data_IF_048531164153
#
_entry.id   IF_048531164153
#
_cell.length_a   1.000
_cell.length_b   1.000
_cell.length_c   1.000
_cell.angle_alpha   90.00
_cell.angle_beta   90.00
_cell.angle_gamma   90.00
#
_symmetry.space_group_name_H-M   'P 1'
#
loop_
_entity.id
_entity.type
_entity.pdbx_description
1 polymer ?
#
# COMPACT_ATOMS: atom_id res chain seq x y z
N UNK A 1 8.21 34.76 -31.18
CA UNK A 1 9.71 33.29 -32.09
C UNK A 1 9.13 32.32 -31.38
N UNK A 2 8.59 31.12 -31.35
CA UNK A 2 8.20 29.82 -31.51
C UNK A 2 9.82 28.91 -31.21
N UNK A 3 10.21 28.59 -29.57
CA UNK A 3 11.05 27.47 -28.88
C UNK A 3 10.07 26.34 -29.08
N UNK A 4 10.23 25.24 -30.35
CA UNK A 4 9.52 24.11 -30.13
C UNK A 4 10.87 23.41 -29.53
N UNK A 5 10.84 23.71 -27.74
CA UNK A 5 11.47 22.87 -27.16
C UNK A 5 11.36 21.38 -27.42
N UNK A 6 11.55 20.74 -28.06
CA UNK A 6 11.91 19.41 -28.79
C UNK A 6 13.24 18.70 -28.17
N UNK A 7 12.54 18.17 -26.75
CA UNK A 7 13.32 18.16 -25.89
C UNK A 7 14.05 16.43 -26.71
N UNK A 8 15.44 16.40 -26.68
CA UNK A 8 15.74 15.45 -26.93
C UNK A 8 15.56 13.58 -26.48
N UNK A 9 15.20 12.81 -27.21
CA UNK A 9 14.45 11.34 -27.03
C UNK A 9 16.27 10.85 -26.05
N UNK A 10 15.94 10.19 -24.95
CA UNK A 10 16.91 9.43 -24.46
C UNK A 10 16.74 7.84 -24.62
N UNK A 11 18.06 7.49 -25.18
CA UNK A 11 18.23 6.40 -25.08
C UNK A 11 17.76 5.05 -24.35
N UNK A 12 17.21 4.06 -24.23
CA UNK A 12 16.96 3.18 -23.24
C UNK A 12 17.26 2.05 -23.48
N UNK A 13 18.05 1.10 -23.36
CA UNK A 13 18.50 -0.15 -24.37
C UNK A 13 17.95 0.25 -25.82
N UNK A 14 17.16 -0.36 -26.37
CA UNK A 14 17.36 -0.68 -27.69
C UNK A 14 16.00 1.10 -28.53
N UNK A 15 15.78 1.37 -27.15
CA UNK A 15 14.37 2.02 -27.55
C UNK A 15 14.62 4.00 -27.17
N UNK A 16 14.27 5.19 -27.55
CA UNK A 16 14.36 6.10 -28.08
C UNK A 16 12.70 6.68 -27.11
N UNK A 17 13.10 7.07 -25.99
CA UNK A 17 11.66 7.76 -25.16
C UNK A 17 12.49 9.41 -24.64
N UNK A 18 10.69 10.19 -24.64
CA UNK A 18 11.27 11.64 -24.08
C UNK A 18 11.43 11.15 -22.54
N UNK A 19 11.96 12.49 -21.93
CA UNK A 19 12.20 11.97 -20.54
C UNK A 19 11.00 11.82 -19.80
N UNK A 20 11.42 10.52 -18.75
CA UNK A 20 10.64 9.27 -18.25
C UNK A 20 10.29 10.16 -16.54
N UNK A 21 10.95 11.23 -16.43
CA UNK A 21 10.71 12.37 -15.31
C UNK A 21 11.40 13.96 -16.22
N UNK A 22 10.69 14.54 -15.49
CA UNK A 22 10.71 15.66 -15.74
C UNK A 22 10.98 16.49 -14.63
N UNK A 23 11.97 17.94 -14.88
CA UNK A 23 12.49 18.59 -14.13
C UNK A 23 11.31 19.33 -12.54
N UNK A 24 10.11 19.62 -13.46
CA UNK A 24 8.95 20.03 -12.30
C UNK A 24 9.13 18.83 -11.62
N UNK A 25 8.75 17.31 -11.60
CA UNK A 25 8.04 16.29 -11.04
C UNK A 25 10.04 16.02 -10.16
N UNK A 26 10.65 16.13 -10.38
CA UNK A 26 12.22 16.23 -8.96
C UNK A 26 11.66 17.42 -8.22
N UNK A 27 12.09 17.88 -8.64
CA UNK A 27 11.85 19.41 -7.47
C UNK A 27 10.70 19.45 -7.00
N UNK A 28 9.19 18.65 -7.77
CA UNK A 28 8.16 18.59 -6.67
C UNK A 28 8.54 17.38 -5.56
N UNK A 29 9.11 16.12 -5.94
CA UNK A 29 9.60 15.41 -5.31
C UNK A 29 10.57 15.59 -4.27
N UNK A 30 11.27 16.41 -4.19
CA UNK A 30 12.64 16.77 -3.24
C UNK A 30 11.96 18.13 -2.21
N UNK A 31 10.88 18.83 -2.63
CA UNK A 31 9.68 19.23 -1.92
C UNK A 31 9.08 18.60 -0.99
N UNK A 32 8.34 17.08 -1.20
CA UNK A 32 7.80 16.62 -0.60
C UNK A 32 8.67 15.69 0.83
N UNK A 33 10.12 15.54 -0.10
CA UNK A 33 11.35 14.42 0.94
C UNK A 33 11.42 15.81 2.02
N UNK A 34 11.45 17.05 2.16
CA UNK A 34 12.21 17.73 2.58
C UNK A 34 10.69 17.74 4.10
N UNK A 35 9.38 18.14 3.06
CA UNK A 35 7.99 17.98 4.10
C UNK A 35 8.23 16.69 5.14
N UNK A 36 8.50 15.63 4.51
CA UNK A 36 8.77 14.43 5.70
C UNK A 36 9.58 14.56 6.37
N UNK A 37 10.88 15.39 6.04
CA UNK A 37 11.95 15.48 7.37
C UNK A 37 11.64 16.43 8.04
N UNK A 38 10.90 17.70 8.02
CA UNK A 38 10.38 18.73 8.93
C UNK A 38 9.43 18.01 9.11
N UNK A 39 8.56 17.24 9.10
CA UNK A 39 8.13 16.48 9.77
C UNK A 39 8.55 15.73 11.11
N UNK A 40 9.30 14.96 11.07
CA UNK A 40 10.59 14.36 11.64
C UNK A 40 11.27 15.22 12.44
N UNK A 41 11.98 16.20 12.27
CA UNK A 41 12.20 17.09 12.69
C UNK A 41 10.98 17.82 14.00
N UNK A 42 9.97 18.41 13.66
CA UNK A 42 9.04 18.35 14.79
C UNK A 42 8.80 17.73 15.99
N UNK A 43 8.69 16.38 15.37
CA UNK A 43 8.96 14.94 16.65
C UNK A 43 9.57 15.10 17.76
N UNK A 44 11.29 15.32 16.95
CA UNK A 44 12.22 15.15 17.81
C UNK A 44 12.65 16.45 18.56
N UNK A 45 11.89 17.51 18.53
CA UNK A 45 12.04 19.34 19.01
C UNK A 45 10.77 18.49 19.85
N UNK A 46 10.08 17.89 20.52
CA UNK A 46 8.88 17.84 21.45
C UNK A 46 9.91 17.76 22.92
N UNK A 47 9.96 18.39 23.92
CA UNK A 47 10.35 18.30 24.49
C UNK A 47 10.31 17.41 25.73
N UNK A 48 10.70 16.43 26.62
CA UNK A 48 9.74 15.41 27.30
C UNK A 48 8.61 16.15 28.32
N UNK A 49 8.86 16.95 28.97
CA UNK A 49 7.60 17.68 29.23
C UNK A 49 6.43 18.03 28.40
N UNK A 50 6.68 18.29 27.39
CA UNK A 50 5.62 18.69 26.65
C UNK A 50 4.34 17.31 25.69
N UNK A 51 5.48 16.26 25.62
CA UNK A 51 5.87 14.48 25.55
C UNK A 51 4.61 14.00 27.14
N UNK A 52 5.46 14.29 28.07
CA UNK A 52 4.32 13.83 29.29
C UNK A 52 3.02 14.22 29.45
N UNK A 53 2.84 15.35 29.34
CA UNK A 53 1.85 16.66 29.69
C UNK A 53 0.40 16.08 28.43
N UNK A 54 0.82 15.81 26.99
CA UNK A 54 0.06 16.33 25.39
C UNK A 54 0.26 15.50 25.07
N UNK A 55 0.67 13.85 25.13
CA UNK A 55 0.68 12.57 24.44
C UNK A 55 0.23 11.37 25.19
N UNK A 56 -0.18 10.72 24.75
CA UNK A 56 -0.46 9.12 25.83
C UNK A 56 0.26 8.73 26.69
N UNK A 57 0.01 8.27 27.82
CA UNK A 57 1.22 7.96 28.99
C UNK A 57 2.14 6.91 27.97
N UNK A 58 2.51 6.17 27.83
CA UNK A 58 3.00 4.99 27.20
C UNK A 58 3.76 5.80 26.33
N UNK A 59 3.87 6.75 25.47
CA UNK A 59 4.44 7.30 24.37
C UNK A 59 5.68 7.51 24.38
N UNK A 60 6.91 6.63 23.90
CA UNK A 60 8.04 6.70 23.88
C UNK A 60 8.68 8.04 24.14
N UNK A 61 9.54 7.67 24.85
CA UNK A 61 10.45 8.88 25.62
C UNK A 61 12.11 9.23 24.52
N UNK A 62 12.37 8.28 23.66
CA UNK A 62 13.68 7.87 23.10
C UNK A 62 13.30 8.57 21.90
N UNK A 63 13.82 9.71 21.25
CA UNK A 63 13.69 10.21 19.87
C UNK A 63 13.51 8.84 18.78
N UNK A 64 14.11 7.91 18.46
CA UNK A 64 14.07 6.86 17.51
C UNK A 64 12.82 6.41 17.82
N UNK A 65 12.30 5.93 19.14
CA UNK A 65 11.37 4.91 19.47
C UNK A 65 10.06 5.78 19.24
N UNK A 66 9.78 6.59 19.70
CA UNK A 66 8.80 7.95 19.72
C UNK A 66 8.86 8.22 17.82
N UNK A 67 9.76 7.81 16.92
CA UNK A 67 9.55 7.89 15.64
C UNK A 67 9.17 6.39 14.80
N UNK A 68 9.88 5.72 15.82
CA UNK A 68 9.02 4.00 15.18
C UNK A 68 7.58 3.91 16.05
N UNK A 69 7.19 4.56 16.78
CA UNK A 69 5.81 4.75 17.37
C UNK A 69 5.16 5.57 16.67
N UNK A 70 5.05 6.91 16.59
CA UNK A 70 4.64 7.69 15.18
C UNK A 70 4.36 7.00 13.67
N UNK A 71 5.74 6.58 13.15
CA UNK A 71 5.42 5.66 12.11
C UNK A 71 4.34 4.95 12.34
N UNK A 72 4.07 3.88 12.95
CA UNK A 72 3.12 2.96 13.19
C UNK A 72 1.93 3.44 13.22
N UNK A 73 1.59 4.93 14.08
CA UNK A 73 0.46 5.40 13.76
C UNK A 73 -0.21 6.41 12.47
N UNK A 74 1.27 6.52 11.45
CA UNK A 74 0.81 6.74 10.17
C UNK A 74 0.20 5.58 9.16
N UNK A 75 0.49 4.77 9.35
CA UNK A 75 0.64 3.30 8.78
C UNK A 75 -0.82 2.91 8.93
N UNK A 76 -1.51 3.35 10.37
CA UNK A 76 -2.84 2.70 10.72
C UNK A 76 -3.71 4.04 9.92
N UNK A 77 -3.07 5.37 10.24
CA UNK A 77 -4.12 6.44 9.79
C UNK A 77 -4.18 6.05 7.90
N UNK A 78 -3.04 5.57 7.13
CA UNK A 78 -3.28 4.84 5.82
C UNK A 78 -4.08 3.94 5.40
N UNK A 79 -4.36 3.21 6.87
CA UNK A 79 -5.13 2.36 6.29
C UNK A 79 -6.91 2.46 6.61
N UNK A 80 -7.15 3.43 7.36
CA UNK A 80 -8.23 4.27 7.13
C UNK A 80 -8.30 4.97 6.56
N UNK A 81 -7.10 5.67 5.71
CA UNK A 81 -7.73 6.49 3.99
C UNK A 81 -7.88 5.46 3.66
N UNK A 82 -7.18 4.32 3.32
CA UNK A 82 -7.99 3.21 2.04
C UNK A 82 -9.00 2.77 2.28
N UNK A 83 -9.57 2.47 3.20
CA UNK A 83 -11.09 2.00 3.71
C UNK A 83 -11.71 3.04 3.40
N UNK A 84 -11.27 4.16 3.73
CA UNK A 84 -12.57 5.99 3.64
C UNK A 84 -12.76 5.42 1.87
N UNK A 85 -11.55 5.82 1.28
CA UNK A 85 -11.48 5.94 -0.32
C UNK A 85 -12.56 4.91 -1.14
N UNK A 86 -12.72 3.26 -0.63
CA UNK A 86 -12.99 2.70 -0.97
C UNK A 86 -14.43 2.04 -0.68
N UNK A 87 -14.92 2.78 0.47
CA UNK A 87 -16.29 3.03 1.14
C UNK A 87 -16.95 3.92 0.24
N UNK A 88 -16.62 4.81 -0.40
CA UNK A 88 -17.35 5.69 -1.35
C UNK A 88 -17.44 5.74 -2.82
N UNK A 89 -16.28 4.11 -2.91
CA UNK A 89 -16.18 3.96 -3.97
C UNK A 89 -15.88 5.36 -5.20
N UNK A 90 -14.73 5.96 -4.66
CA UNK A 90 -13.81 6.99 -5.50
C UNK A 90 -12.63 6.18 -6.62
N UNK A 91 -13.17 6.54 -7.49
CA UNK A 91 -12.53 5.99 -9.28
C UNK A 91 -11.88 6.67 -9.86
N UNK A 92 -12.25 7.96 -9.64
CA UNK A 92 -11.94 9.17 -10.08
C UNK A 92 -10.47 9.82 -9.54
N UNK A 93 -9.87 10.07 -10.79
CA UNK A 93 -8.16 10.73 -10.23
C UNK A 93 -8.63 12.21 -9.70
N UNK A 94 -9.44 12.60 -10.94
CA UNK A 94 -9.33 14.08 -10.50
C UNK A 94 -10.36 14.61 -9.35
N UNK A 95 -11.28 14.00 -9.19
CA UNK A 95 -12.26 14.22 -7.59
C UNK A 95 -10.91 13.35 -6.38
N UNK A 96 -10.20 12.46 -6.66
CA UNK A 96 -9.27 12.15 -5.59
C UNK A 96 -8.38 13.24 -5.24
N UNK A 97 -7.70 13.90 -6.35
CA UNK A 97 -6.92 14.74 -6.20
C UNK A 97 -7.51 16.37 -5.66
N UNK A 98 -8.67 16.77 -5.65
CA UNK A 98 -9.60 17.90 -5.13
C UNK A 98 -10.08 17.97 -4.00
N UNK A 99 -10.32 16.13 -3.70
CA UNK A 99 -11.26 16.13 -2.44
C UNK A 99 -10.86 15.30 -0.98
N UNK A 100 -9.92 14.50 -1.86
CA UNK A 100 -9.80 13.21 -0.79
C UNK A 100 -8.49 13.00 -0.57
N UNK A 101 -7.15 13.84 -0.80
CA UNK A 101 -5.64 13.82 -0.72
C UNK A 101 -5.77 13.79 1.26
N UNK A 102 -4.61 12.82 1.36
CA UNK A 102 -4.21 12.00 2.40
C UNK A 102 -3.39 13.44 3.30
N UNK A 103 -3.41 13.15 4.84
CA UNK A 103 -2.47 14.11 5.31
C UNK A 103 -1.15 13.74 5.28
N UNK A 104 0.11 14.59 5.18
CA UNK A 104 1.64 14.26 5.12
C UNK A 104 2.37 12.71 5.55
N UNK A 105 1.83 12.37 7.21
CA UNK A 105 2.05 11.05 7.56
C UNK A 105 1.68 10.09 6.53
N UNK A 106 0.57 9.85 6.38
CA UNK A 106 0.06 9.09 5.19
C UNK A 106 0.67 8.95 3.95
N UNK A 107 0.69 10.06 3.24
CA UNK A 107 1.21 10.30 2.07
C UNK A 107 2.91 9.73 2.19
N UNK A 108 3.54 9.83 3.36
CA UNK A 108 4.90 9.48 3.94
C UNK A 108 4.99 8.06 3.59
N UNK A 109 3.69 7.08 4.21
CA UNK A 109 3.44 5.84 3.92
C UNK A 109 3.17 5.45 3.11
N UNK A 110 2.56 5.82 1.82
CA UNK A 110 1.98 5.70 0.43
C UNK A 110 3.13 5.83 -0.52
N UNK A 111 4.05 7.02 -0.21
CA UNK A 111 5.57 7.04 -1.03
C UNK A 111 6.37 5.97 -0.84
N UNK A 112 6.54 5.20 0.80
CA UNK A 112 7.61 4.08 0.83
C UNK A 112 6.89 3.04 0.29
N UNK A 113 5.55 2.91 0.00
CA UNK A 113 5.11 1.63 -0.04
C UNK A 113 5.09 1.42 -1.87
N UNK A 114 5.25 3.05 -2.84
CA UNK A 114 5.50 2.62 -4.15
C UNK A 114 6.55 2.38 -4.35
N UNK A 115 7.72 2.89 -3.64
CA UNK A 115 8.95 2.38 -3.64
C UNK A 115 9.12 0.91 -3.68
N UNK A 116 8.13 0.22 -3.61
CA UNK A 116 8.55 -1.04 -3.27
C UNK A 116 7.19 -1.73 -4.96
N UNK A 117 8.03 -1.57 -6.14
CA UNK A 117 6.63 -1.70 -7.20
C UNK A 117 5.84 -2.87 -7.65
N UNK A 118 6.66 -3.98 -7.06
CA UNK A 118 5.96 -5.54 -7.35
C UNK A 118 5.19 -6.11 -6.48
N UNK A 119 5.53 -5.67 -4.91
CA UNK A 119 4.65 -5.67 -3.75
C UNK A 119 3.40 -4.43 -4.12
N UNK A 120 3.57 -3.09 -4.11
CA UNK A 120 2.46 -2.71 -4.43
C UNK A 120 1.56 -2.71 -5.84
N UNK A 121 2.12 -3.39 -6.75
CA UNK A 121 1.33 -3.53 -7.81
C UNK A 121 0.63 -4.90 -7.46
N UNK A 122 0.97 -5.64 -6.88
CA UNK A 122 0.21 -7.38 -6.56
C UNK A 122 -0.67 -7.15 -5.64
N UNK A 123 -0.53 -5.88 -4.53
CA UNK A 123 -1.53 -5.83 -3.48
C UNK A 123 -2.90 -4.90 -4.20
N UNK A 124 -2.06 -3.81 -4.93
CA UNK A 124 -3.45 -2.95 -5.72
C UNK A 124 -4.41 -3.96 -6.62
N UNK A 125 -4.16 -5.23 -7.00
CA UNK A 125 -4.56 -6.06 -7.86
C UNK A 125 -5.30 -7.00 -6.97
N UNK A 126 -4.75 -7.31 -5.96
CA UNK A 126 -5.18 -8.03 -5.01
C UNK A 126 -6.86 -7.52 -3.89
N UNK A 127 -5.97 -6.59 -3.68
CA UNK A 127 -7.06 -5.83 -2.36
C UNK A 127 -7.95 -4.64 -3.21
N UNK A 128 -9.20 -5.38 -2.84
CA UNK A 128 -9.99 -3.99 -3.35
C UNK A 128 -9.96 -2.95 -2.46
N UNK A 129 -10.00 -2.68 -1.78
CA UNK A 129 -9.50 -1.83 -0.92
C UNK A 129 -8.07 -0.77 -1.36
N UNK A 130 -7.03 -1.62 -1.91
CA UNK A 130 -5.88 -0.58 -2.64
C UNK A 130 -6.39 -0.64 -4.31
N UNK A 131 -7.12 -0.70 -4.71
CA UNK A 131 -7.31 -0.90 -6.17
C UNK A 131 -7.46 0.67 -6.49
N UNK A 132 -7.90 1.30 -6.03
CA UNK A 132 -7.87 2.88 -6.31
C UNK A 132 -6.78 3.63 -6.21
N UNK A 133 -5.67 3.08 -5.84
CA UNK A 133 -3.96 3.12 -5.83
C UNK A 133 -3.43 3.46 -7.16
N UNK A 134 -3.94 2.46 -8.38
CA UNK A 134 -3.71 2.65 -9.82
C UNK A 134 -3.24 3.91 -10.52
N UNK A 135 -3.97 4.91 -10.26
CA UNK A 135 -4.31 5.73 -10.71
C UNK A 135 -3.89 7.35 -10.19
N UNK A 136 -3.01 6.74 -9.20
CA UNK A 136 -2.51 7.96 -7.92
C UNK A 136 -1.07 8.36 -8.48
N UNK A 137 -0.18 7.62 -8.92
CA UNK A 137 1.12 7.81 -9.52
C UNK A 137 1.39 9.68 -9.86
N UNK A 138 0.67 9.86 -10.39
CA UNK A 138 0.39 11.42 -10.80
C UNK A 138 -0.08 12.75 -9.86
N UNK A 139 -0.17 12.12 -8.75
CA UNK A 139 -0.53 13.16 -8.02
C UNK A 139 0.57 14.18 -6.84
N UNK A 140 1.58 14.22 -7.06
CA UNK A 140 2.64 15.03 -6.63
C UNK A 140 3.28 16.63 -7.45
N UNK A 141 1.83 16.49 -8.06
CA UNK A 141 2.01 17.97 -8.60
C UNK A 141 0.55 19.19 -8.06
N UNK A 142 0.04 18.49 -7.24
CA UNK A 142 -1.55 19.20 -7.15
C UNK A 142 -1.90 19.60 -5.53
N UNK A 143 -1.77 21.00 -5.44
CA UNK A 143 -1.63 21.60 -4.10
C UNK A 143 -2.85 21.79 -3.44
N UNK A 144 -4.47 21.24 -3.37
CA UNK A 144 -5.29 21.22 -2.18
C UNK A 144 -6.05 19.64 -1.59
N UNK A 145 -6.02 19.88 -0.11
CA UNK A 145 -6.23 19.54 0.93
C UNK A 145 -7.61 19.51 1.64
N UNK A 146 -8.55 19.06 1.58
CA UNK A 146 -9.43 19.57 2.52
C UNK A 146 -9.69 19.08 3.53
N UNK A 147 -9.07 19.53 5.00
CA UNK A 147 -8.89 19.03 6.49
C UNK A 147 -10.17 18.65 6.67
N UNK A 148 -11.28 19.36 6.60
CA UNK A 148 -12.79 18.78 6.80
C UNK A 148 -13.35 17.48 6.36
N UNK A 149 -13.00 17.00 5.15
CA UNK A 149 -13.48 15.58 4.58
C UNK A 149 -12.70 14.57 5.80
N UNK A 150 -11.75 14.77 5.98
CA UNK A 150 -10.66 13.72 6.38
C UNK A 150 -11.11 13.76 7.77
N UNK A 151 -11.61 15.02 8.62
CA UNK A 151 -12.16 14.67 10.21
C UNK A 151 -13.25 14.33 10.32
N UNK A 152 -14.42 14.53 8.98
CA UNK A 152 -15.44 14.12 8.97
C UNK A 152 -15.73 11.86 8.88
N UNK A 153 -15.06 11.69 8.23
CA UNK A 153 -14.57 10.28 7.85
C UNK A 153 -13.98 9.67 8.84
N UNK A 154 -12.71 9.95 9.18
CA UNK A 154 -12.19 9.36 10.09
C UNK A 154 -12.15 9.59 11.32
N UNK A 155 -12.87 10.32 11.48
CA UNK A 155 -13.33 11.12 12.85
C UNK A 155 -11.76 11.35 13.94
N UNK A 156 -10.95 11.57 12.83
CA UNK A 156 -9.91 11.95 13.75
C UNK A 156 -9.32 13.36 13.08
N UNK A 157 -8.21 14.16 13.93
CA UNK A 157 -7.95 14.96 13.34
C UNK A 157 -6.69 14.84 11.99
N UNK A 158 -6.65 15.90 11.16
CA UNK A 158 -6.06 15.80 10.06
C UNK A 158 -4.58 16.24 10.41
N UNK A 159 -4.18 17.42 10.99
CA UNK A 159 -2.62 16.93 11.21
C UNK A 159 -2.36 15.89 12.44
N UNK A 160 -1.11 15.25 12.15
CA UNK A 160 -0.71 14.08 12.41
C UNK A 160 -0.24 14.07 13.64
N UNK A 161 0.53 15.09 14.51
CA UNK A 161 0.60 15.14 15.49
C UNK A 161 -0.55 15.39 16.48
N UNK A 162 -1.56 16.52 16.39
CA UNK A 162 -2.43 16.56 17.03
C UNK A 162 -3.47 15.01 17.18
N UNK A 163 -3.49 14.39 15.84
CA UNK A 163 -4.06 13.03 15.83
C UNK A 163 -3.11 12.10 16.66
N UNK A 164 -1.80 12.07 16.96
CA UNK A 164 -0.84 11.19 18.33
C UNK A 164 -1.40 11.34 19.11
N UNK A 165 -1.93 12.73 19.50
CA UNK A 165 -1.78 13.19 20.92
C UNK A 165 -3.64 12.28 21.80
N UNK A 166 -4.07 12.39 20.42
CA UNK A 166 -5.31 11.21 20.87
C UNK A 166 -5.76 9.93 20.58
N UNK A 167 -4.87 9.53 19.84
CA UNK A 167 -4.68 7.92 19.30
C UNK A 167 -4.31 7.07 19.90
N UNK A 168 -5.20 6.50 20.99
CA UNK A 168 -5.17 5.55 22.15
C UNK A 168 -4.98 3.97 21.38
N UNK A 169 -5.97 3.47 20.95
CA UNK A 169 -6.59 2.56 20.75
C UNK A 169 -7.13 2.16 19.40
N UNK A 170 -6.60 0.99 18.39
CA UNK A 170 -7.08 0.16 17.80
C UNK A 170 -8.07 -0.79 17.56
N UNK A 171 -9.47 -0.88 16.23
CA UNK A 171 -10.00 -2.07 16.18
C UNK A 171 -9.34 -2.92 15.03
N UNK A 172 -9.13 -4.20 16.03
CA UNK A 172 -9.27 -5.32 14.92
C UNK A 172 -10.40 -6.28 15.25
N UNK A 173 -9.88 -7.85 14.05
CA UNK A 173 -11.14 -8.34 13.88
C UNK A 173 -10.06 -9.76 14.67
N UNK A 174 -10.92 -10.14 15.64
CA UNK A 174 -10.44 -11.22 16.40
C UNK A 174 -10.08 -12.62 15.29
N UNK A 175 -9.09 -13.25 15.26
CA UNK A 175 -8.99 -14.57 14.41
C UNK A 175 -10.19 -15.99 14.26
N UNK A 176 -10.46 -15.81 15.87
CA UNK A 176 -11.16 -17.19 16.15
C UNK A 176 -13.16 -16.57 16.24
N UNK A 177 -13.35 -16.00 16.51
CA UNK A 177 -15.18 -15.55 16.20
C UNK A 177 -15.20 -14.12 15.77
N UNK A 178 -13.95 -13.33 15.04
CA UNK A 178 -14.74 -12.51 13.83
C UNK A 178 -15.13 -10.71 14.64
N UNK A 179 -15.06 -10.78 15.86
CA UNK A 179 -15.72 -9.59 16.30
C UNK A 179 -14.62 -8.95 16.77
N UNK A 180 -14.91 -7.68 16.25
CA UNK A 180 -14.30 -6.25 16.55
C UNK A 180 -13.80 -6.00 18.28
N UNK A 181 -12.46 -6.38 18.59
CA UNK A 181 -11.41 -5.78 18.95
C UNK A 181 -11.36 -4.94 19.42
N UNK A 182 -11.39 -3.72 20.49
CA UNK A 182 -10.81 -2.68 20.42
C UNK A 182 -9.17 -3.06 21.60
N UNK A 183 -8.44 -2.69 21.29
CA UNK A 183 -6.90 -3.28 22.10
C UNK A 183 -6.18 -1.80 21.56
N UNK A 184 -5.33 -1.57 22.71
CA UNK A 184 -4.60 -0.58 22.86
C UNK A 184 -3.26 -0.03 21.99
N UNK A 185 -2.92 0.90 21.89
CA UNK A 185 -1.81 0.83 21.28
C UNK A 185 -0.61 0.88 21.53
N UNK A 186 -0.62 0.84 22.74
CA UNK A 186 0.90 1.52 23.63
C UNK A 186 0.00 0.64 24.94
N UNK A 187 0.68 0.07 26.08
CA UNK A 187 0.21 0.09 27.04
C UNK A 187 1.80 -0.28 28.31
N UNK A 188 1.31 -0.62 29.51
CA UNK A 188 3.03 -0.54 30.36
C UNK A 188 3.08 -2.29 30.26
N UNK A 189 2.73 -2.74 29.72
CA UNK A 189 3.14 -4.71 29.62
C UNK A 189 3.84 -4.85 28.54
N UNK A 190 4.20 -4.20 27.39
CA UNK A 190 4.53 -4.29 26.56
C UNK A 190 3.72 -5.08 25.86
N UNK A 191 2.49 -4.95 25.41
CA UNK A 191 1.33 -5.31 25.04
C UNK A 191 0.95 -5.02 23.81
N UNK A 192 1.13 -3.54 23.86
CA UNK A 192 0.37 -2.88 22.93
C UNK A 192 0.16 -3.22 21.53
N UNK A 193 -0.88 -2.56 20.55
CA UNK A 193 -1.18 -3.15 19.29
C UNK A 193 1.10 -2.93 18.50
N UNK A 194 1.23 -1.82 18.96
CA UNK A 194 2.62 -0.72 17.94
C UNK A 194 4.13 -1.88 18.98
N UNK A 195 3.79 -2.66 19.77
CA UNK A 195 4.76 -2.86 20.79
C UNK A 195 5.15 -4.61 20.16
N UNK A 196 6.85 -4.61 20.12
CA UNK A 196 7.38 -5.90 19.75
C UNK A 196 6.32 -7.24 20.00
N UNK A 197 6.01 -7.43 21.75
CA UNK A 197 5.84 -8.21 22.11
C UNK A 197 3.91 -8.43 22.05
N UNK A 198 3.31 -7.46 20.74
CA UNK A 198 1.56 -6.94 21.26
C UNK A 198 0.81 -8.43 21.16
N UNK A 199 0.26 -8.71 22.07
CA UNK A 199 -0.91 -9.90 22.65
C UNK A 199 -1.95 -8.97 23.41
N UNK A 200 -2.93 -9.66 22.83
CA UNK A 200 -4.52 -8.99 23.08
C UNK A 200 -5.37 -10.19 23.73
N UNK A 201 -6.46 -10.41 23.97
CA UNK A 201 -7.52 -11.48 24.31
C UNK A 201 -8.86 -10.53 23.51
N UNK A 202 -9.95 -12.02 23.04
CA UNK A 202 -11.00 -11.52 22.65
C UNK A 202 -11.87 -11.42 24.24
N UNK A 203 -12.98 -10.09 23.94
CA UNK A 203 -14.09 -10.10 24.90
C UNK A 203 -14.97 -10.97 24.83
N UNK A 204 -14.95 -11.18 23.45
CA UNK A 204 -16.76 -12.17 23.08
C UNK A 204 -16.43 -13.35 23.42
N UNK A 205 -15.57 -13.57 23.73
CA UNK A 205 -15.51 -14.99 23.76
C UNK A 205 -14.37 -15.77 24.58
N UNK A 206 -14.74 -16.69 25.35
CA UNK A 206 -13.49 -17.29 26.04
C UNK A 206 -12.78 -18.33 25.27
N UNK A 207 -12.87 -18.65 24.40
CA UNK A 207 -12.08 -20.12 23.93
C UNK A 207 -12.12 -19.35 22.29
N UNK A 208 -11.86 -18.13 22.40
CA UNK A 208 -10.84 -17.95 20.93
C UNK A 208 -9.77 -18.02 21.49
N UNK A 209 -8.39 -17.18 20.37
CA UNK A 209 -7.13 -17.64 20.61
C UNK A 209 -6.43 -16.12 21.46
N UNK A 210 -5.02 -16.22 21.43
CA UNK A 210 -4.54 -15.08 22.06
C UNK A 210 -4.45 -14.35 20.67
N UNK A 211 -4.62 -12.72 20.54
CA UNK A 211 -4.58 -12.32 19.35
C UNK A 211 -3.15 -11.23 19.52
N UNK A 212 -2.49 -12.00 18.73
CA UNK A 212 -0.94 -11.69 17.90
C UNK A 212 -0.83 -11.07 16.60
N UNK A 213 0.19 -10.16 15.91
CA UNK A 213 0.44 -10.40 14.98
C UNK A 213 0.28 -11.77 14.15
N UNK A 214 1.02 -12.78 14.73
CA UNK A 214 1.21 -13.87 13.91
C UNK A 214 -0.25 -14.39 13.59
N UNK A 215 -1.33 -14.57 14.80
CA UNK A 215 -2.30 -15.07 14.81
C UNK A 215 -3.16 -14.10 13.47
N UNK A 216 -3.20 -12.71 13.80
CA UNK A 216 -3.53 -12.14 12.52
C UNK A 216 -3.11 -12.61 11.32
N UNK A 217 -2.08 -12.58 10.93
CA UNK A 217 -1.23 -12.85 9.61
C UNK A 217 -1.72 -14.60 9.45
N UNK A 218 -1.97 -15.55 10.34
CA UNK A 218 -2.37 -17.00 10.17
C UNK A 218 -3.97 -16.55 9.08
N UNK A 219 -4.77 -15.81 10.29
CA UNK A 219 -6.00 -14.99 9.64
C UNK A 219 -6.35 -14.93 8.00
N UNK A 220 -5.36 -13.79 7.90
CA UNK A 220 -5.39 -13.09 6.76
C UNK A 220 -4.84 -13.93 5.52
N UNK A 221 -3.50 -15.30 5.62
CA UNK A 221 -3.79 -16.30 5.19
C UNK A 221 -4.79 -17.32 4.75
N UNK A 222 -5.55 -17.40 5.73
CA UNK A 222 -6.65 -18.56 5.55
C UNK A 222 -7.82 -17.88 4.48
N UNK A 223 -7.71 -16.65 4.80
CA UNK A 223 -8.88 -15.56 4.45
C UNK A 223 -8.52 -15.75 2.97
N UNK A 224 -7.35 -15.32 2.39
CA UNK A 224 -6.79 -15.17 1.00
C UNK A 224 -6.72 -16.84 0.51
N UNK A 225 -6.28 -17.99 1.23
CA UNK A 225 -6.80 -19.57 0.75
C UNK A 225 -8.18 -19.47 0.46
N UNK A 226 -8.97 -19.48 1.49
CA UNK A 226 -10.30 -19.95 1.53
C UNK A 226 -11.19 -19.14 0.16
N UNK A 227 -11.00 -17.38 -0.03
CA UNK A 227 -11.38 -16.78 -1.02
C UNK A 227 -11.42 -17.09 -2.78
N UNK A 228 -12.62 -17.87 -3.07
CA UNK A 228 -12.49 -18.26 -4.31
C UNK A 228 -13.87 -17.88 -5.51
N UNK A 229 -14.55 -16.96 -4.98
CA UNK A 229 -15.57 -16.43 -6.02
C UNK A 229 -15.76 -16.89 -7.03
N UNK A 230 -16.83 -17.40 -7.89
CA UNK A 230 -17.04 -17.80 -9.16
C UNK A 230 -17.08 -15.78 -9.84
N UNK A 231 -15.89 -16.41 -10.95
CA UNK A 231 -15.76 -15.24 -12.30
C UNK A 231 -15.88 -15.82 -13.59
N UNK A 232 -16.62 -14.97 -14.36
CA UNK A 232 -16.29 -14.97 -16.05
C UNK A 232 -14.88 -14.81 -16.41
N UNK A 233 -13.81 -14.33 -16.02
CA UNK A 233 -12.78 -13.64 -15.85
C UNK A 233 -11.67 -13.92 -14.98
N UNK A 234 -11.02 -14.85 -15.21
CA UNK A 234 -9.60 -14.88 -14.63
C UNK A 234 -8.72 -14.14 -14.05
N UNK A 235 -8.66 -12.97 -14.80
CA UNK A 235 -8.14 -11.60 -14.61
C UNK A 235 -8.22 -10.63 -13.27
N UNK A 236 -9.82 -11.34 -13.02
CA UNK A 236 -10.29 -10.59 -11.51
C UNK A 236 -10.69 -11.58 -10.82
N UNK A 237 -10.45 -13.62 -11.31
CA UNK A 237 -10.57 -14.33 -10.53
C UNK A 237 -9.44 -14.87 -9.49
N UNK A 238 -9.49 -14.94 -8.21
CA UNK A 238 -8.42 -15.38 -7.17
C UNK A 238 -8.13 -13.98 -6.52
N UNK A 239 -8.28 -14.05 -5.10
CA UNK A 239 -7.45 -13.24 -4.34
C UNK A 239 -6.02 -14.60 -4.20
N UNK A 240 -5.39 -14.26 -5.08
CA UNK A 240 -4.29 -15.14 -5.40
C UNK A 240 -3.00 -15.64 -4.41
N UNK A 241 -2.90 -15.63 -3.25
CA UNK A 241 -1.66 -15.29 -2.20
C UNK A 241 -1.01 -14.13 -2.93
N UNK A 242 -0.60 -13.41 -1.88
CA UNK A 242 0.66 -12.17 -1.76
C UNK A 242 2.06 -13.21 -2.13
N UNK A 243 2.86 -12.77 -2.99
CA UNK A 243 4.22 -13.04 -3.44
C UNK A 243 4.10 -13.93 -4.68
N UNK A 244 3.25 -14.44 -5.66
CA UNK A 244 2.54 -15.12 -6.74
C UNK A 244 1.84 -14.76 -7.58
N UNK A 245 1.79 -13.23 -7.71
CA UNK A 245 1.64 -13.13 -9.34
C UNK A 245 2.55 -12.32 -10.10
N UNK A 246 3.44 -11.63 -9.14
CA UNK A 246 3.97 -10.42 -10.15
C UNK A 246 5.61 -11.49 -10.01
N UNK A 247 6.15 -11.10 -11.37
CA UNK A 247 7.48 -11.50 -11.74
C UNK A 247 7.76 -10.29 -12.54
N UNK A 248 9.60 -10.73 -12.63
CA UNK A 248 10.08 -9.32 -13.31
C UNK A 248 10.09 -9.68 -14.93
N UNK A 249 9.64 -10.69 -15.66
CA UNK A 249 8.73 -10.60 -16.92
C UNK A 249 7.52 -10.43 -17.24
N UNK A 250 6.59 -10.70 -16.20
CA UNK A 250 5.13 -11.02 -16.23
C UNK A 250 4.81 -9.84 -15.10
N UNK A 251 4.02 -8.71 -15.35
CA UNK A 251 3.50 -7.84 -14.13
C UNK A 251 2.38 -8.81 -13.22
N UNK A 252 1.78 -9.42 -14.50
CA UNK A 252 0.38 -10.09 -13.44
C UNK A 252 0.50 -11.55 -14.00
N UNK A 253 1.39 -12.74 -13.43
CA UNK A 253 1.58 -13.92 -14.05
C UNK A 253 0.39 -15.19 -13.62
N UNK A 254 -0.66 -14.66 -13.89
CA UNK A 254 -2.20 -15.61 -13.55
C UNK A 254 -2.05 -16.70 -13.27
N UNK A 255 -1.32 -17.54 -14.67
CA UNK A 255 -0.63 -19.16 -14.78
C UNK A 255 -0.27 -19.72 -13.40
N UNK A 256 0.96 -18.78 -13.27
CA UNK A 256 2.13 -19.38 -12.05
C UNK A 256 1.13 -19.02 -10.57
N UNK A 257 0.82 -17.69 -10.71
CA UNK A 257 -0.23 -17.40 -9.32
C UNK A 257 -1.11 -19.20 -9.19
N UNK A 258 -2.07 -19.37 -10.08
CA UNK A 258 -2.67 -20.34 -9.85
C UNK A 258 -2.37 -22.14 -9.72
N UNK A 259 -1.33 -22.07 -10.20
CA UNK A 259 -0.44 -23.50 -10.40
C UNK A 259 -0.08 -23.38 -8.43
N UNK A 260 0.80 -22.43 -8.63
CA UNK A 260 0.82 -22.17 -6.87
C UNK A 260 -0.31 -22.65 -5.82
N UNK A 261 -0.81 -22.00 -5.94
CA UNK A 261 -2.12 -22.30 -5.24
C UNK A 261 -2.68 -23.22 -5.23
N UNK A 262 -2.54 -24.14 -6.38
CA UNK A 262 -3.01 -25.28 -6.53
C UNK A 262 -2.62 -26.38 -5.90
N UNK A 263 -1.16 -25.80 -5.95
CA UNK A 263 -0.17 -27.03 -5.27
C UNK A 263 -0.58 -26.76 -3.74
N UNK A 264 -0.57 -26.00 -2.74
CA UNK A 264 -1.02 -25.39 -1.88
C UNK A 264 -2.80 -26.22 -1.40
N UNK A 265 -3.32 -26.26 -2.16
CA UNK A 265 -4.50 -26.73 -2.18
C UNK A 265 -4.37 -28.42 -1.76
N UNK A 266 -3.63 -28.99 -2.16
CA UNK A 266 -3.53 -30.52 -1.44
C UNK A 266 -3.11 -30.89 -0.48
N UNK A 267 -2.59 -30.15 -0.05
CA UNK A 267 -2.47 -30.05 1.77
C UNK A 267 -3.51 -30.03 2.80
N UNK A 268 -3.65 -31.19 3.52
CA UNK A 268 -5.73 -31.44 4.14
C UNK A 268 -5.48 -30.45 5.34
N UNK A 269 -4.49 -29.15 5.36
CA UNK A 269 -4.92 -28.25 6.83
C UNK A 269 -5.92 -27.44 5.48
N UNK A 270 -5.44 -27.13 4.76
CA UNK A 270 -6.67 -26.59 3.46
C UNK A 270 -7.99 -26.99 2.78
N UNK A 271 -7.91 -28.12 3.74
CA UNK A 271 -9.26 -28.50 2.87
C UNK A 271 -10.53 -28.10 2.94
N UNK A 272 -11.77 -28.40 2.51
CA UNK A 272 -13.11 -27.98 2.49
C UNK A 272 -13.33 -28.10 4.13
N UNK A 273 -14.44 -27.28 4.89
CA UNK A 273 -14.95 -28.25 5.65
C UNK A 273 -15.41 -29.39 6.11
N UNK A 274 -16.25 -29.59 4.85
CA UNK A 274 -16.18 -31.22 4.01
C UNK A 274 -15.01 -32.18 3.73
N UNK A 275 -14.19 -32.05 4.45
CA UNK A 275 -12.97 -33.01 4.16
C UNK A 275 -12.43 -33.31 2.74
N UNK A 276 -13.23 -32.65 1.61
CA UNK A 276 -12.67 -32.40 0.47
C UNK A 276 -11.80 -31.94 0.18
N UNK A 277 -10.26 -31.77 -0.92
CA UNK A 277 -9.69 -31.38 -1.59
C UNK A 277 -10.64 -30.02 -2.67
N UNK A 278 -10.20 -29.22 -1.79
CA UNK A 278 -10.92 -27.80 -3.36
C UNK A 278 -9.87 -28.48 -5.04
N UNK A 279 -10.49 -28.28 -5.49
CA UNK A 279 -9.94 -27.67 -7.08
C UNK A 279 -10.56 -26.94 -7.40
N UNK A 280 -9.55 -25.67 -7.98
CA UNK A 280 -9.78 -24.73 -8.39
C UNK A 280 -10.48 -24.70 -10.33
N UNK A 281 -12.10 -24.25 -10.25
CA UNK A 281 -12.52 -24.33 -11.39
C UNK A 281 -11.47 -24.08 -13.16
N UNK A 282 -11.92 -25.08 -13.76
CA UNK A 282 -11.53 -24.82 -15.06
C UNK A 282 -11.78 -23.86 -15.82
N UNK A 283 -10.95 -23.28 -16.93
CA UNK A 283 -10.18 -22.28 -17.53
C UNK A 283 -11.18 -21.72 -18.83
N UNK A 284 -12.28 -22.53 -19.00
CA UNK A 284 -12.95 -22.80 -20.69
C UNK A 284 -14.28 -22.92 -20.37
N UNK A 285 -15.27 -22.13 -20.86
CA UNK A 285 -16.60 -22.12 -21.03
C UNK A 285 -18.03 -22.73 -20.36
N UNK A 286 -18.93 -21.48 -20.19
CA UNK A 286 -20.23 -21.85 -19.74
C UNK A 286 -20.37 -23.61 -19.77
N UNK A 287 -20.71 -24.42 -18.99
CA UNK A 287 -21.44 -25.70 -18.74
C UNK A 287 -22.49 -24.91 -17.63
N UNK A 288 -23.29 -25.33 -18.47
CA UNK A 288 -24.65 -24.70 -17.90
C UNK A 288 -25.25 -25.85 -16.81
N UNK A 289 -24.45 -26.40 -16.37
CA UNK A 289 -24.84 -27.58 -15.09
C UNK A 289 -23.76 -27.34 -14.06
N UNK A 290 -23.75 -26.36 -12.97
CA UNK A 290 -22.98 -26.63 -12.02
C UNK A 290 -23.72 -26.79 -11.05
N UNK A 291 -23.92 -28.11 -10.30
CA UNK A 291 -24.53 -28.76 -9.35
C UNK A 291 -24.84 -27.87 -7.99
N UNK A 292 -26.03 -27.58 -7.67
CA UNK A 292 -26.77 -26.96 -6.58
C UNK A 292 -25.92 -27.63 -5.36
N UNK A 293 -24.81 -28.14 -5.32
CA UNK A 293 -24.21 -28.24 -3.80
C UNK A 293 -23.85 -27.07 -2.84
N UNK A 294 -24.66 -26.91 -1.58
CA UNK A 294 -24.14 -26.05 -0.85
C UNK A 294 -22.66 -25.85 -0.31
N UNK A 295 -22.09 -24.35 -1.36
CA UNK A 295 -20.67 -24.17 -0.69
C UNK A 295 -20.55 -23.83 0.35
N UNK A 296 -19.38 -24.54 1.09
CA UNK A 296 -19.54 -23.56 2.40
C UNK A 296 -18.90 -22.42 2.21
N UNK A 297 -19.10 -21.21 2.90
CA UNK A 297 -19.08 -19.77 2.73
C UNK A 297 -16.89 -19.67 3.22
N UNK A 298 -17.17 -18.80 2.33
CA UNK A 298 -15.45 -18.34 2.55
C UNK A 298 -14.92 -17.88 4.06
N UNK A 299 -15.78 -17.62 5.30
CA UNK A 299 -15.96 -17.76 5.80
C UNK A 299 -15.78 -18.75 7.00
N UNK A 300 -16.92 -20.08 6.83
CA UNK A 300 -16.69 -21.44 7.44
C UNK A 300 -15.48 -21.70 7.08
N UNK A 301 -14.43 -21.74 5.48
CA UNK A 301 -13.90 -22.59 5.07
C UNK A 301 -12.50 -21.73 6.14
N UNK A 302 -12.38 -20.25 5.91
CA UNK A 302 -11.79 -19.54 6.73
C UNK A 302 -11.30 -20.10 8.41
N UNK A 303 -12.40 -20.39 9.04
CA UNK A 303 -12.57 -20.93 10.46
C UNK A 303 -12.04 -22.39 10.47
N UNK A 304 -12.35 -23.08 9.30
CA UNK A 304 -12.09 -24.64 9.78
C UNK A 304 -10.40 -24.29 9.29
N UNK A 305 -9.58 -23.84 8.12
CA UNK A 305 -8.03 -23.89 8.20
C UNK A 305 -7.67 -23.23 9.52
N UNK A 306 -7.97 -22.18 9.91
CA UNK A 306 -7.49 -21.59 10.84
C UNK A 306 -7.31 -22.26 12.80
N UNK A 307 -8.74 -23.13 12.77
CA UNK A 307 -8.75 -24.29 13.64
C UNK A 307 -8.01 -25.67 13.58
N UNK A 308 -7.50 -26.33 12.29
CA UNK A 308 -6.75 -27.23 11.99
C UNK A 308 -5.40 -26.84 12.51
N UNK A 309 -5.35 -25.77 12.37
CA UNK A 309 -3.68 -25.12 12.50
C UNK A 309 -3.21 -24.64 13.96
N UNK A 310 -4.36 -24.40 14.57
CA UNK A 310 -4.20 -23.94 16.32
C UNK A 310 -3.84 -22.42 16.06
N UNK A 311 -4.81 -21.30 14.99
CA UNK A 311 -4.49 -20.20 14.80
C UNK A 311 -2.52 -20.13 14.79
N UNK A 312 -1.53 -21.07 14.81
CA UNK A 312 -0.71 -20.76 14.50
C UNK A 312 0.41 -20.95 12.82
N UNK A 313 0.50 -19.81 12.47
CA UNK A 313 1.38 -19.25 11.17
C UNK A 313 2.02 -20.20 11.20
N UNK A 314 3.34 -20.71 11.51
CA UNK A 314 4.05 -21.80 11.51
C UNK A 314 3.46 -23.16 10.89
N UNK A 315 2.52 -23.61 11.49
CA UNK A 315 1.65 -24.60 11.12
C UNK A 315 1.19 -24.57 9.54
N UNK A 316 0.51 -23.71 9.41
CA UNK A 316 0.31 -23.19 7.84
C UNK A 316 1.24 -23.72 7.38
N UNK A 317 3.12 -22.77 7.25
CA UNK A 317 4.03 -22.74 6.74
C UNK A 317 4.79 -24.16 6.42
N UNK A 318 4.57 -25.49 7.57
CA UNK A 318 4.74 -26.89 7.38
C UNK A 318 4.15 -27.10 6.72
N UNK A 319 2.67 -26.99 6.61
CA UNK A 319 1.65 -27.73 5.82
C UNK A 319 2.03 -27.20 4.34
N UNK A 320 2.63 -26.38 3.68
CA UNK A 320 3.05 -25.45 2.38
C UNK A 320 4.15 -25.66 2.25
N UNK A 321 5.10 -26.33 2.99
CA UNK A 321 6.46 -26.65 2.61
C UNK A 321 6.84 -27.73 2.26
N UNK A 322 5.62 -28.54 1.86
CA UNK A 322 5.37 -30.27 1.66
C UNK A 322 5.13 -29.48 -0.21
N UNK A 323 5.08 -28.64 -0.88
CA UNK A 323 4.15 -28.16 -2.21
C UNK A 323 4.73 -27.23 -2.63
N UNK A 324 5.28 -25.98 -1.91
CA UNK A 324 5.59 -25.33 -2.57
C UNK A 324 7.48 -24.58 -1.39
N UNK A 325 8.79 -24.49 -1.76
CA UNK A 325 9.83 -24.71 -0.75
C UNK A 325 10.54 -23.55 -1.33
N UNK A 326 11.36 -23.30 -0.31
CA UNK A 326 12.26 -22.64 -0.83
C UNK A 326 12.50 -20.83 -0.58
N UNK A 327 12.77 -20.09 -1.19
CA UNK A 327 12.86 -18.19 -1.86
C UNK A 327 11.29 -18.12 -1.78
N UNK A 328 10.81 -18.88 -2.39
CA UNK A 328 9.44 -18.64 -3.04
C UNK A 328 8.52 -18.52 -1.40
N UNK A 329 8.27 -19.90 -0.78
CA UNK A 329 7.33 -19.77 0.81
C UNK A 329 8.01 -18.85 1.45
N UNK A 330 9.20 -18.72 1.23
CA UNK A 330 9.78 -17.50 2.39
C UNK A 330 8.84 -16.01 1.90
N UNK A 331 9.10 -15.68 0.36
CA UNK A 331 8.54 -14.64 -0.03
C UNK A 331 7.01 -14.65 -0.24
N UNK A 332 6.14 -15.47 0.19
CA UNK A 332 4.71 -15.39 0.41
C UNK A 332 4.56 -15.58 2.26
N UNK A 333 5.26 -16.62 2.89
CA UNK A 333 5.18 -16.13 4.49
C UNK A 333 5.45 -14.81 4.68
N UNK A 334 6.59 -13.53 4.16
CA UNK A 334 6.59 -12.84 4.27
C UNK A 334 5.50 -11.59 4.31
N UNK A 335 4.79 -12.11 3.75
CA UNK A 335 3.30 -11.23 3.37
C UNK A 335 2.09 -11.54 4.35
N UNK A 336 2.44 -12.35 5.14
CA UNK A 336 1.63 -12.53 6.15
C UNK A 336 2.32 -12.23 7.74
N UNK A 337 2.48 -11.23 7.86
CA UNK A 337 3.40 -10.79 9.16
C UNK A 337 2.07 -10.65 10.46
N UNK A 338 1.45 -10.16 9.67
CA UNK A 338 -0.18 -8.79 10.44
C UNK A 338 -1.20 -9.31 9.48
N UNK A 339 -2.41 -8.58 10.31
CA UNK A 339 -3.60 -8.98 9.23
C UNK A 339 -3.95 -7.76 8.51
N UNK A 340 -3.10 -7.29 7.86
CA UNK A 340 -3.33 -5.89 7.16
C UNK A 340 -3.46 -5.81 5.69
N UNK A 341 -4.06 -5.35 4.64
CA UNK A 341 -4.54 -5.56 3.48
C UNK A 341 -3.45 -5.46 2.55
N UNK A 342 -1.95 -5.11 3.03
CA UNK A 342 -0.68 -4.84 2.31
C UNK A 342 -0.21 -6.19 2.53
N UNK A 343 0.95 -6.57 1.79
CA UNK A 343 2.03 -7.50 1.80
C UNK A 343 3.19 -7.24 2.74
N UNK A 344 3.24 -5.82 2.41
CA UNK A 344 4.84 -4.97 2.76
C UNK A 344 4.69 -4.67 4.31
N UNK A 345 5.83 -4.96 5.35
CA UNK A 345 5.91 -3.79 6.29
C UNK A 345 6.02 -2.37 6.00
N UNK A 346 5.14 -1.61 5.81
CA UNK A 346 5.10 -0.31 5.76
C UNK A 346 5.38 0.58 6.48
N UNK A 347 5.83 0.02 7.91
CA UNK A 347 6.69 0.97 9.04
C UNK A 347 8.29 0.46 8.62
N UNK A 348 8.80 -0.49 8.59
CA UNK A 348 9.88 -0.89 8.34
C UNK A 348 10.55 -0.15 6.79
N UNK A 349 9.43 -0.14 5.48
CA UNK A 349 9.98 0.60 4.60
C UNK A 349 9.54 1.87 5.06
N UNK A 350 8.85 2.46 5.51
CA UNK A 350 9.16 4.13 5.97
C UNK A 350 10.36 4.68 6.87
N UNK A 351 10.55 3.66 7.67
CA UNK A 351 11.86 3.89 8.20
C UNK A 351 13.03 3.34 7.32
N UNK A 352 13.31 2.64 6.80
CA UNK A 352 13.94 2.88 5.85
C UNK A 352 14.40 4.13 4.84
N UNK A 353 13.50 4.02 4.10
CA UNK A 353 12.90 5.52 3.33
C UNK A 353 13.51 6.57 4.05
N UNK A 354 13.15 6.70 5.43
CA UNK A 354 13.51 7.65 6.78
C UNK A 354 15.53 8.17 5.86
N UNK A 355 16.01 7.17 5.97
CA UNK A 355 17.44 7.14 6.53
C UNK A 355 18.28 8.09 5.15
N UNK A 356 17.47 7.60 3.88
CA UNK A 356 17.24 8.45 2.28
C UNK A 356 16.73 9.51 2.29
N UNK A 357 15.96 9.87 2.86
CA UNK A 357 15.63 11.65 3.26
C UNK A 357 16.77 12.23 3.96
N UNK A 358 17.03 11.93 5.07
CA UNK A 358 18.13 12.37 5.91
C UNK A 358 19.13 12.45 5.32
N UNK A 359 19.43 11.68 4.49
CA UNK A 359 20.79 11.68 3.61
C UNK A 359 20.39 13.21 2.64
N UNK A 360 19.71 13.04 2.16
CA UNK A 360 19.12 14.04 0.57
C UNK A 360 19.02 15.78 1.56
N UNK A 361 18.77 15.94 2.96
CA UNK A 361 18.67 16.32 3.73
C UNK A 361 19.85 17.38 4.45
N UNK A 362 20.74 16.74 4.48
CA UNK A 362 21.81 16.72 4.77
C UNK A 362 22.99 17.27 4.24
N UNK A 363 22.57 16.43 2.82
CA UNK A 363 23.09 17.02 1.45
C UNK A 363 22.65 18.23 0.73
N UNK A 364 21.68 19.20 1.51
CA UNK A 364 21.17 20.13 1.54
C UNK A 364 20.21 20.41 -0.01
N UNK A 365 20.30 18.70 -0.92
CA UNK A 365 19.32 18.76 -2.10
C UNK A 365 17.66 18.95 -2.06
N UNK A 366 17.25 18.77 -0.47
CA UNK A 366 15.94 19.14 -0.31
C UNK A 366 15.76 20.99 0.18
N UNK A 367 16.38 22.05 -0.12
CA UNK A 367 16.51 23.06 0.56
C UNK A 367 15.66 24.06 -0.71
N UNK A 368 15.24 24.74 -0.07
CA UNK A 368 14.69 25.86 -1.46
C UNK A 368 15.48 26.37 -1.95
N UNK A 369 16.09 26.92 -1.81
CA UNK A 369 17.29 27.44 -2.55
C UNK A 369 18.49 26.89 -3.74
N UNK A 370 18.56 25.31 -3.40
CA UNK A 370 18.56 24.55 -4.16
C UNK A 370 17.80 23.84 -5.25
N UNK A 371 16.79 23.60 -4.84
CA UNK A 371 15.63 23.15 -5.99
C UNK A 371 15.13 24.17 -6.58
N UNK A 372 15.45 25.65 -6.17
CA UNK A 372 14.66 26.80 -7.28
C UNK A 372 15.49 27.47 -7.90
N UNK A 373 16.63 27.56 -7.37
CA UNK A 373 17.93 28.74 -7.64
C UNK A 373 19.19 27.76 -8.04
N UNK A 374 19.74 26.81 -7.41
CA UNK A 374 21.47 26.77 -7.67
C UNK A 374 21.28 25.24 -8.15
N UNK A 375 20.35 24.22 -7.87
CA UNK A 375 20.62 22.96 -8.32
C UNK A 375 19.97 22.05 -9.67
N UNK A 376 19.62 23.24 -10.81
CA UNK A 376 19.07 23.08 -11.73
C UNK A 376 20.22 22.05 -12.63
N UNK A 377 21.28 22.60 -12.65
CA UNK A 377 21.82 21.77 -13.39
C UNK A 377 22.90 20.38 -12.77
N UNK A 378 22.58 20.18 -11.78
CA UNK A 378 22.93 19.18 -10.77
C UNK A 378 21.92 17.94 -11.14
N UNK A 379 20.49 18.71 -11.23
CA UNK A 379 19.08 18.01 -11.32
C UNK A 379 18.99 17.51 -12.55
N UNK A 380 19.53 17.89 -14.11
CA UNK A 380 19.43 17.83 -15.26
C UNK A 380 20.48 16.59 -15.34
N UNK A 381 21.85 16.40 -14.51
CA UNK A 381 22.65 15.73 -14.69
C UNK A 381 22.36 14.36 -14.09
N UNK A 382 21.38 14.67 -13.24
CA UNK A 382 20.39 13.42 -12.54
C UNK A 382 20.03 12.65 -13.19
N UNK A 383 18.80 13.53 -14.19
CA UNK A 383 18.45 13.45 -15.17
C UNK A 383 18.81 12.45 -16.25
N UNK A 384 19.51 12.72 -16.49
CA UNK A 384 20.68 12.18 -17.33
C UNK A 384 21.46 11.13 -17.51
N UNK A 385 21.99 10.98 -16.53
CA UNK A 385 22.25 9.57 -15.61
C UNK A 385 21.37 8.69 -15.15
N UNK A 386 20.06 8.80 -15.09
CA UNK A 386 19.23 7.97 -14.47
C UNK A 386 18.54 7.32 -16.76
N UNK A 387 18.53 8.12 -17.28
CA UNK A 387 18.43 7.41 -18.35
C UNK A 387 19.53 6.82 -19.23
N UNK A 388 20.94 7.10 -19.01
CA UNK A 388 21.77 6.49 -19.37
C UNK A 388 22.17 4.76 -18.41
N UNK A 389 21.60 4.80 -17.53
CA UNK A 389 21.45 3.23 -17.20
C UNK A 389 20.82 2.28 -17.34
N UNK A 390 21.47 1.38 -18.09
CA UNK A 390 21.21 0.40 -18.92
C UNK A 390 20.35 -0.92 -18.26
N UNK A 391 20.01 -1.05 -17.30
CA UNK A 391 19.16 -1.41 -15.77
C UNK A 391 17.66 -0.68 -15.90
N UNK A 392 18.00 0.13 -16.75
CA UNK A 392 15.94 0.76 -16.74
C UNK A 392 15.67 0.13 -18.38
N UNK A 393 15.31 -0.74 -18.11
CA UNK A 393 14.40 -1.72 -19.24
C UNK A 393 13.30 -0.57 -19.35
N UNK A 394 12.98 -0.55 -20.68
CA UNK A 394 11.48 -0.52 -20.50
C UNK A 394 10.43 -1.98 -20.27
N UNK A 395 10.44 -1.89 -19.27
CA UNK A 395 8.94 -2.97 -18.24
C UNK A 395 8.20 -2.18 -19.79
N UNK A 396 7.80 -3.15 -20.55
CA UNK A 396 6.59 -3.24 -21.52
C UNK A 396 5.38 -2.47 -20.46
N UNK A 397 5.70 -1.06 -20.91
CA UNK A 397 4.74 -0.12 -20.24
C UNK A 397 3.53 -1.12 -20.52
N UNK A 398 2.41 -1.19 -19.25
CA UNK A 398 1.76 -2.11 -19.23
C UNK A 398 0.43 -1.23 -20.38
N UNK A 399 -0.14 -2.20 -21.06
CA UNK A 399 -1.33 -1.18 -21.62
C UNK A 399 -2.22 -0.28 -21.08
N UNK A 400 -1.98 -0.25 -19.43
CA UNK A 400 -2.54 1.07 -18.46
C UNK A 400 -1.60 2.04 -18.31
N UNK A 401 -0.47 2.27 -18.73
CA UNK A 401 0.52 3.26 -18.47
C UNK A 401 0.18 3.83 -20.14
N UNK A 402 0.00 3.44 -21.34
CA UNK A 402 0.13 3.35 -22.65
C UNK A 402 -1.16 4.26 -22.43
N UNK A 403 -2.59 3.84 -21.78
CA UNK A 403 -3.49 4.80 -21.55
C UNK A 403 -3.25 5.67 -20.75
N UNK A 404 -2.85 5.74 -20.02
CA UNK A 404 -2.54 7.02 -19.14
C UNK A 404 -1.83 7.94 -20.33
N UNK A 405 -0.87 7.31 -20.94
CA UNK A 405 -0.10 8.50 -22.33
C UNK A 405 -0.66 8.54 -22.65
N UNK A 406 -1.92 8.27 -22.89
CA UNK A 406 -2.41 8.36 -24.61
C UNK A 406 -3.70 9.85 -24.27
N UNK A 407 -4.04 9.38 -22.92
CA UNK A 407 -4.78 10.41 -22.06
C UNK A 407 -4.25 11.93 -22.01
N UNK A 408 -2.74 11.92 -22.19
CA UNK A 408 -1.79 13.01 -21.54
C UNK A 408 -1.85 13.87 -22.78
N UNK A 409 -1.27 13.32 -24.13
CA UNK A 409 -1.25 13.62 -25.53
C UNK A 409 -2.32 14.69 -25.55
N UNK A 410 -3.54 13.85 -25.53
CA UNK A 410 -4.80 14.39 -26.00
C UNK A 410 -5.33 16.13 -24.87
N UNK A 411 -4.68 15.74 -23.75
CA UNK A 411 -4.69 17.02 -22.68
C UNK A 411 -4.10 17.67 -22.89
N UNK A 412 -3.03 17.72 -23.38
CA UNK A 412 -1.65 18.71 -23.37
C UNK A 412 -1.58 19.22 -24.88
N UNK A 413 -2.43 19.15 -25.69
CA UNK A 413 -2.64 20.15 -27.09
C UNK A 413 -2.94 21.41 -26.07
N UNK A 414 -2.41 22.94 -27.09
CA UNK A 414 -2.65 23.99 -26.33
C UNK A 414 -4.33 23.86 -27.62
N UNK A 415 -4.77 24.50 -26.47
CA UNK A 415 -6.34 25.36 -26.89
C UNK A 415 -6.20 26.14 -28.17
N UNK A 416 -6.47 25.75 -29.04
CA UNK A 416 -6.00 26.32 -30.55
C UNK A 416 -7.22 27.77 -30.02
N UNK A 417 -6.67 28.87 -30.22
CA UNK A 417 -7.51 30.42 -30.42
C UNK A 417 -8.85 29.99 -30.69
N UNK A 418 -9.56 30.50 -29.67
CA UNK A 418 -10.99 30.80 -29.86
C UNK A 418 -10.77 32.71 -30.57
N UNK A 419 -11.55 33.44 -31.36
CA UNK A 419 -11.29 34.71 -31.49
C UNK A 419 -11.67 35.47 -30.69
N UNK A 420 -10.54 36.75 -30.46
CA UNK A 420 -11.04 38.31 -30.47
C UNK A 420 -12.16 38.67 -31.19
N UNK A 421 -13.41 39.27 -30.11
CA UNK A 421 -14.04 40.46 -30.68
C UNK A 421 -14.49 40.38 -29.18
N UNK A 422 -14.08 41.70 -29.29
CA UNK A 422 -15.02 42.94 -28.01
C UNK A 422 -15.93 43.59 -29.22
N UNK A 423 -17.40 43.63 -28.24
CA UNK A 423 -18.00 45.05 -28.32
C UNK A 423 -18.89 45.09 -27.76
N UNK A 424 -18.80 45.77 -26.44
CA UNK A 424 -19.90 47.36 -26.57
C UNK A 424 -21.26 47.59 -25.90
N UNK A 425 -21.29 48.43 -24.90
CA UNK A 425 -22.46 49.01 -24.69
C UNK A 425 -23.24 47.98 -23.51
N UNK A 426 -23.59 49.66 -22.69
CA UNK A 426 -24.73 49.44 -21.83
C UNK A 426 -24.79 48.60 -20.64
#
# INVERSE_FOLDING_TARGET
MSSSDATKPYAIGQAFTGPLVSMSNIKGHLRLLRAFAQLKYKLDSLRDLEVTSQFPRYTPRNADKRWEWFVGLAVERFGLWCQWVQDRKIRDVDDLSKHYLPPLDVFMVWHAYMLNPAWYQEDIKRSSSLKFLVDLGLIFQSTFCRKSEWTKATKRPFDPIESAKAHTTIKIKCPGCRQDARVSLMDGMDTGYLQGNFSARCTASETCPRITKSTLGARKLARDISMNEPCEDLKEYQTYLAGTLYTAQDTYNYKRARMIKEKILKSPIFYRPDETQHHLPLLKKRSSQTVLQAQPSQEEWESMILKRVDFKKDAMQRGMNKHVTGKLLSRVMSAYTDGKPWSLDLVGAVLRQGSFVKKMDDLEWTQGSFIDVSGEVALEYAVTRYHANDQVKPLTLSSSFDKTRQAWEVRTSPLVSLPDNAEQSS
#
